data_IF_007743478376
#
_entry.id   IF_007743478376
#
_cell.length_a   1.000
_cell.length_b   1.000
_cell.length_c   1.000
_cell.angle_alpha   90.00
_cell.angle_beta   90.00
_cell.angle_gamma   90.00
#
_symmetry.space_group_name_H-M   'P 1'
#
loop_
_entity.id
_entity.type
_entity.pdbx_description
1 polymer ?
#
# COMPACT_ATOMS: atom_id res chain seq x y z
N UNK A 1 5.95 24.41 -5.73
CA UNK A 1 5.48 22.82 -5.32
C UNK A 1 4.08 22.14 -6.49
N UNK A 2 5.31 21.17 -7.35
CA UNK A 2 4.56 20.75 -8.36
C UNK A 2 3.50 19.72 -7.82
N UNK A 3 2.18 19.93 -8.99
CA UNK A 3 1.11 19.14 -8.39
C UNK A 3 1.34 17.23 -8.35
N UNK A 4 2.24 17.05 -9.22
CA UNK A 4 3.00 16.30 -9.81
C UNK A 4 3.40 15.25 -8.10
N UNK A 5 4.20 16.38 -7.24
CA UNK A 5 4.84 15.99 -6.28
C UNK A 5 3.82 16.03 -5.25
N UNK A 6 2.73 16.61 -4.95
CA UNK A 6 2.10 16.52 -3.80
C UNK A 6 0.93 15.05 -4.42
N UNK A 7 0.59 14.82 -5.27
CA UNK A 7 0.08 13.79 -5.34
C UNK A 7 0.89 12.53 -5.51
N UNK A 8 2.27 12.23 -5.41
CA UNK A 8 3.27 10.99 -5.07
C UNK A 8 3.33 11.37 -3.48
N UNK A 9 3.45 12.35 -3.14
CA UNK A 9 3.37 12.42 -1.31
C UNK A 9 1.84 11.77 -0.58
N UNK A 10 0.80 12.03 -1.24
CA UNK A 10 -0.27 11.64 -1.18
C UNK A 10 -0.70 10.30 -1.19
N UNK A 11 0.02 9.63 -2.40
CA UNK A 11 0.05 8.17 -2.79
C UNK A 11 1.26 7.44 -1.58
N UNK A 12 1.89 8.33 -1.16
CA UNK A 12 2.80 7.20 -0.10
C UNK A 12 2.30 7.16 1.13
N UNK A 13 1.45 8.52 1.49
CA UNK A 13 0.79 8.34 2.92
C UNK A 13 -0.53 7.12 2.45
N UNK A 14 -1.23 6.81 1.43
CA UNK A 14 -2.08 5.84 1.31
C UNK A 14 -1.20 4.26 1.48
N UNK A 15 0.00 4.04 0.99
CA UNK A 15 0.53 2.64 1.17
C UNK A 15 1.24 2.67 2.51
N UNK A 16 1.12 3.69 2.85
CA UNK A 16 1.59 3.23 4.24
C UNK A 16 0.58 3.54 5.17
N UNK A 17 -0.86 3.98 5.10
CA UNK A 17 -2.16 3.30 5.25
C UNK A 17 -2.12 2.01 5.57
N UNK A 18 -1.62 1.58 4.36
CA UNK A 18 -2.48 0.26 3.79
C UNK A 18 -1.51 -0.84 4.93
N UNK A 19 -0.51 -0.63 5.22
CA UNK A 19 0.61 -1.10 5.92
C UNK A 19 -0.19 -1.36 7.23
N UNK A 20 -0.44 -0.23 7.81
CA UNK A 20 -0.48 -0.33 9.22
C UNK A 20 -2.08 -0.72 9.09
N UNK A 21 -3.32 -0.58 7.88
CA UNK A 21 -4.80 -1.57 8.09
C UNK A 21 -4.21 -2.54 7.97
N UNK A 22 -3.61 -3.17 7.02
CA UNK A 22 -2.66 -4.90 7.24
C UNK A 22 -2.74 -5.42 8.64
N UNK A 23 -2.03 -4.33 9.78
CA UNK A 23 -1.72 -5.15 11.25
C UNK A 23 -3.27 -5.07 12.10
N UNK A 24 -3.98 -4.17 11.52
CA UNK A 24 -5.43 -4.22 12.04
C UNK A 24 -6.20 -4.99 11.74
N UNK A 25 -6.49 -5.85 12.00
CA UNK A 25 -7.91 -6.86 12.35
C UNK A 25 -9.45 -6.76 12.77
N UNK A 26 -10.54 -6.19 12.26
CA UNK A 26 -11.75 -5.88 12.03
C UNK A 26 -12.65 -6.48 11.46
N UNK A 27 -13.89 -6.33 11.97
CA UNK A 27 -14.47 -7.57 11.59
C UNK A 27 -15.28 -6.25 10.04
N UNK A 28 -16.13 -7.18 9.24
CA UNK A 28 -16.32 -6.43 8.22
C UNK A 28 -17.28 -5.29 8.14
N UNK A 29 -18.19 -5.33 9.24
CA UNK A 29 -18.94 -4.77 9.80
C UNK A 29 -18.89 -2.94 10.54
N UNK A 30 -17.17 -3.21 10.89
CA UNK A 30 -16.58 -1.88 11.05
C UNK A 30 -16.16 -0.98 9.99
N UNK A 31 -16.53 0.55 10.95
CA UNK A 31 -16.05 1.75 9.97
C UNK A 31 -14.72 1.56 9.03
N UNK A 32 -13.60 0.84 9.97
CA UNK A 32 -12.35 0.99 9.63
C UNK A 32 -12.02 -0.17 8.32
N UNK A 33 -12.69 -1.14 8.68
CA UNK A 33 -13.04 -2.33 7.48
C UNK A 33 -13.03 -1.59 6.08
N UNK A 34 -14.14 -0.83 5.98
CA UNK A 34 -15.07 0.42 4.69
C UNK A 34 -13.29 1.19 4.58
N UNK A 35 -12.82 1.47 5.11
CA UNK A 35 -11.32 2.19 5.12
C UNK A 35 -10.94 1.40 4.48
N UNK A 36 -10.17 0.36 5.02
CA UNK A 36 -9.56 -0.48 4.57
C UNK A 36 -9.87 -1.18 3.23
N UNK A 37 -10.68 -1.32 2.78
CA UNK A 37 -11.18 -1.78 1.37
C UNK A 37 -11.13 -0.44 0.72
N UNK A 38 -11.63 1.17 0.63
CA UNK A 38 -11.16 1.84 0.38
C UNK A 38 -9.91 2.20 -0.70
N UNK A 39 -8.53 2.40 0.67
CA UNK A 39 -7.54 2.04 0.45
C UNK A 39 -7.12 0.86 -0.17
N UNK A 40 -7.52 -0.76 -0.35
CA UNK A 40 -7.34 -1.15 -0.89
C UNK A 40 -7.39 -1.53 -2.65
N UNK A 41 -8.76 -0.87 -2.94
CA UNK A 41 -8.94 -0.59 -4.02
C UNK A 41 -8.22 0.66 -4.81
N UNK A 42 -7.57 1.13 -3.85
CA UNK A 42 -6.62 2.47 -4.70
C UNK A 42 -5.13 1.37 -4.89
N UNK A 43 -4.23 0.99 -4.10
CA UNK A 43 -3.29 0.31 -4.04
C UNK A 43 -3.05 -0.99 -4.51
N UNK A 44 -3.82 -1.88 -4.57
CA UNK A 44 -4.16 -3.43 -5.17
C UNK A 44 -4.24 -3.20 -6.26
N UNK A 45 -4.52 -2.39 -7.70
CA UNK A 45 -4.57 -2.78 -8.81
C UNK A 45 -2.79 -2.70 -8.95
N UNK A 46 -1.98 -2.23 -8.12
CA UNK A 46 -0.24 -1.86 -8.37
C UNK A 46 0.19 -3.01 -7.82
N UNK A 47 -0.08 -3.48 -6.49
CA UNK A 47 0.40 -4.46 -6.06
C UNK A 47 -0.34 -5.87 -6.25
N UNK A 48 -1.15 -6.46 -7.31
CA UNK A 48 -1.19 -7.50 -7.66
C UNK A 48 -0.20 -7.72 -8.65
N UNK A 49 -0.09 -6.84 -9.69
CA UNK A 49 1.82 -7.22 -10.59
C UNK A 49 2.81 -8.06 -9.32
N UNK A 50 2.99 -7.18 -8.49
CA UNK A 50 3.98 -7.12 -7.45
C UNK A 50 4.20 -8.87 -6.71
N UNK A 51 2.72 -8.97 -6.46
CA UNK A 51 2.46 -10.40 -5.48
C UNK A 51 2.71 -11.35 -6.42
N UNK A 52 2.85 -11.34 -7.83
CA UNK A 52 3.29 -12.29 -8.51
C UNK A 52 4.20 -12.64 -8.83
N UNK A 53 5.47 -11.44 -8.81
CA UNK A 53 6.56 -11.95 -8.68
C UNK A 53 6.82 -12.26 -7.25
N UNK A 54 6.71 -11.76 -5.95
CA UNK A 54 6.79 -12.13 -4.95
C UNK A 54 5.72 -12.93 -4.19
N UNK A 55 5.60 -14.30 -4.59
CA UNK A 55 4.38 -15.42 -3.73
C UNK A 55 4.18 -14.56 -2.31
N UNK A 56 2.73 -14.75 -2.11
CA UNK A 56 2.66 -14.07 -0.73
C UNK A 56 3.11 -15.26 0.38
N UNK A 57 4.04 -15.22 1.12
CA UNK A 57 4.43 -16.30 1.82
C UNK A 57 3.74 -16.62 2.98
N UNK A 58 2.58 -17.59 3.59
CA UNK A 58 2.02 -17.51 4.85
C UNK A 58 2.46 -18.09 5.85
N UNK A 59 3.49 -17.16 6.57
CA UNK A 59 3.87 -17.55 7.65
C UNK A 59 2.84 -17.79 8.69
N UNK A 60 2.60 -18.79 9.62
CA UNK A 60 2.25 -18.43 11.15
C UNK A 60 0.60 -18.45 11.48
N UNK A 61 -0.19 -18.33 9.74
CA UNK A 61 -1.63 -17.85 10.13
C UNK A 61 -1.77 -16.27 9.91
N UNK A 62 -0.69 -15.81 9.85
CA UNK A 62 -1.00 -14.50 9.11
C UNK A 62 -0.47 -13.77 7.86
N UNK A 63 -1.26 -13.50 6.62
CA UNK A 63 -0.89 -12.90 5.56
C UNK A 63 0.25 -11.77 5.57
N UNK A 64 1.65 -11.86 5.60
CA UNK A 64 2.25 -10.67 5.25
C UNK A 64 2.70 -10.36 4.00
N UNK A 65 2.01 -9.34 3.67
CA UNK A 65 2.35 -9.21 1.86
C UNK A 65 3.13 -8.03 1.90
N UNK A 66 4.61 -8.20 1.64
CA UNK A 66 5.91 -7.21 1.56
C UNK A 66 5.78 -6.55 0.48
N UNK A 67 4.61 -6.75 -0.83
CA UNK A 67 4.28 -6.21 -1.50
C UNK A 67 3.86 -4.63 -1.55
N UNK A 68 3.50 -3.96 -0.42
CA UNK A 68 3.07 -2.45 0.11
C UNK A 68 4.66 -1.99 0.15
N UNK A 69 5.49 -2.59 0.84
CA UNK A 69 6.81 -2.10 0.75
C UNK A 69 7.73 -1.63 0.06
N UNK A 70 7.36 -2.90 -1.00
CA UNK A 70 7.69 -2.52 -2.23
C UNK A 70 7.83 -1.83 -3.44
N UNK A 71 6.20 -1.12 -3.14
CA UNK A 71 5.29 -0.38 -3.60
C UNK A 71 6.17 0.45 -3.45
N UNK A 72 6.15 1.05 -2.04
CA UNK A 72 6.70 2.02 -0.89
C UNK A 72 8.22 2.71 -1.23
N UNK A 73 9.00 1.43 -1.89
CA UNK A 73 9.88 2.06 -2.45
C UNK A 73 10.41 2.61 -3.49
N UNK A 74 9.19 1.96 -4.81
CA UNK A 74 9.76 2.42 -5.78
C UNK A 74 8.71 3.54 -6.45
N UNK A 75 7.50 3.56 -5.28
CA UNK A 75 7.52 5.54 -4.89
C UNK A 75 8.50 6.67 -4.90
N UNK A 76 8.85 6.06 -3.84
CA UNK A 76 9.86 6.91 -2.70
C UNK A 76 11.04 7.30 -3.81
N UNK A 77 11.83 6.00 -4.94
CA UNK A 77 12.37 6.54 -6.07
C UNK A 77 12.19 7.04 -6.88
N UNK A 78 11.18 6.81 -7.55
CA UNK A 78 10.31 7.75 -8.74
C UNK A 78 10.48 8.96 -7.76
N UNK A 79 9.22 9.47 -7.14
CA UNK A 79 9.93 10.53 -6.41
C UNK A 79 11.13 11.71 -5.79
N UNK A 80 12.18 10.96 -5.65
CA UNK A 80 13.30 11.38 -5.93
C UNK A 80 14.08 11.71 -7.10
N UNK A 81 13.80 10.83 -8.29
CA UNK A 81 14.12 11.20 -9.34
C UNK A 81 13.40 12.52 -10.29
N UNK A 82 12.44 12.64 -9.56
CA UNK A 82 10.88 13.65 -10.34
C UNK A 82 11.24 15.40 -9.60
N UNK A 83 12.64 15.11 -8.55
CA UNK A 83 13.15 16.53 -8.15
C UNK A 83 11.75 16.60 -6.81
N UNK A 84 11.15 15.57 -6.43
CA UNK A 84 10.02 15.58 -4.86
C UNK A 84 11.05 14.49 -4.22
#
# INVERSE_FOLDING_TARGET
>A
MSLLCSLLSIYVVLILARIVLEWIRVPSDHPVAQIKRLVALAVDPLLIPIRRMLPDMPMGGMRLDLSPLLLLLGVRVVASLVGC
#
